data_IF_912797491939
#
_entry.id   IF_912797491939
#
_cell.length_a   1.000
_cell.length_b   1.000
_cell.length_c   1.000
_cell.angle_alpha   90.00
_cell.angle_beta   90.00
_cell.angle_gamma   90.00
#
_symmetry.space_group_name_H-M   'P 1'
#
loop_
_entity.id
_entity.type
_entity.pdbx_description
1 polymer ?
#
# COMPACT_ATOMS: atom_id res chain seq x y z
N UNK A 1 -54.59 65.60 -99.94
CA UNK A 1 -53.58 65.81 -99.21
C UNK A 1 -53.43 65.41 -97.65
N UNK A 2 -54.94 64.94 -97.27
CA UNK A 2 -55.08 64.56 -95.83
C UNK A 2 -54.64 63.30 -95.47
N UNK A 3 -54.88 61.98 -96.67
CA UNK A 3 -54.38 61.12 -96.23
C UNK A 3 -52.67 60.83 -95.99
N UNK A 4 -52.35 61.83 -96.78
CA UNK A 4 -50.80 61.66 -97.42
C UNK A 4 -50.15 61.64 -95.68
N UNK A 5 -50.95 63.08 -94.95
CA UNK A 5 -50.77 63.67 -93.84
C UNK A 5 -50.81 62.37 -93.12
N UNK A 6 -51.73 61.51 -93.10
CA UNK A 6 -52.17 60.84 -92.01
C UNK A 6 -50.87 59.89 -91.72
N UNK A 7 -50.75 58.85 -93.03
CA UNK A 7 -49.80 57.78 -93.48
C UNK A 7 -48.44 58.54 -93.12
N UNK A 8 -47.72 60.05 -93.18
CA UNK A 8 -46.65 60.55 -92.44
C UNK A 8 -46.85 60.59 -91.11
N UNK A 9 -47.71 60.96 -90.45
CA UNK A 9 -48.40 60.82 -88.62
C UNK A 9 -48.00 58.87 -88.16
N UNK A 10 -48.63 58.23 -88.96
CA UNK A 10 -48.58 57.10 -88.13
C UNK A 10 -46.80 56.22 -88.88
N UNK A 11 -46.56 56.58 -90.05
CA UNK A 11 -44.93 56.18 -90.27
C UNK A 11 -44.08 56.89 -88.92
N UNK A 12 -44.36 58.15 -88.48
CA UNK A 12 -43.33 58.44 -87.48
C UNK A 12 -43.62 57.90 -86.07
N UNK A 13 -44.61 57.84 -85.80
CA UNK A 13 -45.60 57.41 -84.75
C UNK A 13 -44.55 55.66 -84.37
N UNK A 14 -44.82 55.10 -85.40
CA UNK A 14 -44.68 53.55 -85.70
C UNK A 14 -42.67 53.61 -85.41
N UNK A 15 -41.93 54.51 -86.28
CA UNK A 15 -40.29 54.55 -86.17
C UNK A 15 -40.04 55.29 -84.46
N UNK A 16 -40.93 55.92 -83.92
CA UNK A 16 -40.83 56.00 -82.59
C UNK A 16 -40.96 54.93 -81.85
N UNK A 17 -42.15 54.69 -81.87
CA UNK A 17 -42.40 53.41 -81.07
C UNK A 17 -41.47 52.20 -80.97
N UNK A 18 -40.92 51.63 -82.40
CA UNK A 18 -39.94 51.38 -82.30
C UNK A 18 -38.29 51.19 -82.41
N UNK A 19 -38.32 52.57 -81.91
CA UNK A 19 -37.09 52.52 -81.43
C UNK A 19 -36.97 52.22 -79.97
N UNK A 20 -37.93 52.92 -79.39
CA UNK A 20 -38.20 52.64 -77.83
C UNK A 20 -38.36 51.44 -77.74
N UNK A 21 -38.95 50.34 -78.69
CA UNK A 21 -38.65 48.85 -78.38
C UNK A 21 -37.33 48.16 -78.40
N UNK A 22 -36.66 48.73 -79.69
CA UNK A 22 -35.29 47.93 -79.75
C UNK A 22 -34.68 48.12 -78.57
N UNK A 23 -34.93 49.91 -77.85
CA UNK A 23 -34.24 49.78 -76.76
C UNK A 23 -34.45 49.60 -75.58
N UNK A 24 -35.90 49.02 -75.32
CA UNK A 24 -36.09 48.33 -74.27
C UNK A 24 -35.70 46.82 -74.20
N UNK A 25 -35.89 46.30 -75.21
CA UNK A 25 -35.29 44.82 -75.64
C UNK A 25 -33.68 44.96 -75.14
N UNK A 26 -32.96 45.57 -75.62
CA UNK A 26 -31.66 45.35 -75.35
C UNK A 26 -31.33 45.77 -74.21
N UNK A 27 -32.27 46.47 -73.62
CA UNK A 27 -32.01 47.01 -71.69
C UNK A 27 -32.34 45.45 -71.02
N UNK A 28 -33.42 44.81 -71.42
CA UNK A 28 -33.93 43.69 -70.96
C UNK A 28 -32.79 42.92 -71.12
N UNK A 29 -32.32 42.47 -72.00
CA UNK A 29 -31.62 41.61 -72.20
C UNK A 29 -30.02 41.49 -71.16
N UNK A 30 -29.53 43.03 -71.43
CA UNK A 30 -28.50 43.16 -69.96
C UNK A 30 -29.00 43.13 -68.85
N UNK A 31 -30.39 43.03 -68.57
CA UNK A 31 -30.62 42.81 -67.27
C UNK A 31 -30.74 41.51 -66.93
N UNK A 32 -31.33 40.96 -68.12
CA UNK A 32 -31.38 39.27 -68.12
C UNK A 32 -30.21 38.49 -67.79
N UNK A 33 -29.08 39.04 -68.79
CA UNK A 33 -27.82 38.55 -68.54
C UNK A 33 -26.95 38.60 -66.95
N UNK A 34 -27.08 40.38 -66.45
CA UNK A 34 -27.06 40.69 -64.95
C UNK A 34 -27.33 39.33 -64.08
N UNK A 35 -28.85 39.29 -64.49
CA UNK A 35 -29.48 38.17 -63.49
C UNK A 35 -29.13 36.95 -63.74
N UNK A 36 -28.71 36.37 -64.92
CA UNK A 36 -28.14 35.15 -64.90
C UNK A 36 -27.01 34.87 -64.38
N UNK A 37 -25.69 35.68 -64.24
CA UNK A 37 -25.19 35.67 -63.53
C UNK A 37 -24.42 35.83 -62.29
N UNK A 38 -25.84 36.69 -61.81
CA UNK A 38 -25.67 36.93 -60.27
C UNK A 38 -26.73 35.64 -59.56
N UNK A 39 -27.94 35.07 -60.10
CA UNK A 39 -28.04 33.77 -59.93
C UNK A 39 -26.91 32.32 -59.59
N UNK A 40 -26.25 32.20 -60.76
CA UNK A 40 -25.00 31.67 -60.74
C UNK A 40 -24.48 31.39 -59.46
N UNK A 41 -23.78 32.18 -59.12
CA UNK A 41 -22.74 32.98 -58.12
C UNK A 41 -24.08 32.51 -56.95
N UNK A 42 -25.27 32.85 -56.70
CA UNK A 42 -25.67 32.30 -56.02
C UNK A 42 -26.00 30.66 -55.86
N UNK A 43 -26.31 30.24 -56.95
CA UNK A 43 -26.60 28.76 -56.69
C UNK A 43 -25.19 28.32 -56.73
N UNK A 44 -23.79 28.33 -56.88
CA UNK A 44 -22.72 27.95 -56.38
C UNK A 44 -22.48 28.07 -54.97
N UNK A 45 -23.20 28.88 -53.96
CA UNK A 45 -22.90 29.47 -53.30
C UNK A 45 -23.96 28.46 -51.98
N UNK A 46 -25.04 28.26 -52.73
CA UNK A 46 -25.92 27.79 -52.27
C UNK A 46 -25.20 26.17 -52.06
N UNK A 47 -24.85 25.59 -53.31
CA UNK A 47 -24.56 24.13 -53.34
C UNK A 47 -22.49 24.05 -52.41
N UNK A 48 -21.95 25.39 -52.52
CA UNK A 48 -21.01 24.99 -51.18
C UNK A 48 -21.36 25.14 -49.86
N UNK A 49 -22.45 25.55 -49.67
CA UNK A 49 -22.91 26.09 -48.26
C UNK A 49 -23.46 24.39 -47.73
N UNK A 50 -24.70 23.65 -48.41
CA UNK A 50 -24.54 22.34 -48.45
C UNK A 50 -23.98 21.43 -48.27
N UNK A 51 -22.75 21.31 -48.66
CA UNK A 51 -21.81 21.12 -48.57
C UNK A 51 -21.22 21.01 -47.59
N UNK A 52 -20.86 22.20 -46.89
CA UNK A 52 -20.08 22.19 -45.62
C UNK A 52 -20.86 22.21 -44.91
N UNK A 53 -22.26 22.20 -44.54
CA UNK A 53 -23.27 21.83 -43.83
C UNK A 53 -23.00 20.51 -43.36
N UNK A 54 -23.08 19.56 -44.56
CA UNK A 54 -23.05 18.19 -44.39
C UNK A 54 -21.41 17.50 -43.82
N UNK A 55 -20.82 18.61 -43.93
CA UNK A 55 -18.93 17.88 -43.74
C UNK A 55 -19.03 18.31 -42.36
N UNK A 56 -20.15 19.47 -41.60
CA UNK A 56 -20.27 19.66 -40.38
C UNK A 56 -21.20 18.45 -39.52
N UNK A 57 -22.25 17.90 -40.28
CA UNK A 57 -22.92 16.83 -39.74
C UNK A 57 -22.22 15.59 -39.34
N UNK A 58 -21.46 15.15 -40.39
CA UNK A 58 -20.87 14.36 -40.38
C UNK A 58 -19.60 14.06 -39.05
N UNK A 59 -18.67 15.63 -38.69
CA UNK A 59 -17.93 15.90 -37.79
C UNK A 59 -18.91 15.92 -36.79
N UNK A 60 -20.19 16.32 -36.40
CA UNK A 60 -20.90 16.29 -34.87
C UNK A 60 -20.52 14.76 -35.05
N UNK A 61 -21.35 14.32 -35.96
CA UNK A 61 -22.02 12.63 -35.87
C UNK A 61 -20.81 12.04 -35.09
N UNK A 62 -18.96 12.23 -35.63
CA UNK A 62 -18.35 11.61 -35.36
C UNK A 62 -17.63 12.04 -33.99
N UNK A 63 -17.66 13.38 -33.60
CA UNK A 63 -17.77 13.50 -32.26
C UNK A 63 -18.70 12.98 -31.00
N UNK A 64 -20.03 13.29 -31.70
CA UNK A 64 -21.19 12.03 -30.60
C UNK A 64 -21.15 10.57 -30.53
N UNK A 65 -20.33 10.08 -31.75
CA UNK A 65 -19.88 8.81 -31.08
C UNK A 65 -18.93 8.53 -30.60
N UNK A 66 -17.40 9.36 -30.53
CA UNK A 66 -16.32 9.65 -29.85
C UNK A 66 -17.14 9.99 -28.65
N UNK A 67 -18.11 10.65 -28.28
CA UNK A 67 -18.46 11.04 -26.62
C UNK A 67 -18.94 9.55 -26.01
N UNK A 68 -19.72 9.70 -26.89
CA UNK A 68 -20.41 7.87 -26.49
C UNK A 68 -19.71 6.67 -26.08
N UNK A 69 -18.68 6.21 -26.86
CA UNK A 69 -17.67 6.29 -26.59
C UNK A 69 -16.50 6.32 -25.30
N UNK A 70 -16.63 7.36 -25.17
CA UNK A 70 -15.71 7.55 -24.10
C UNK A 70 -16.69 7.53 -22.55
N UNK A 71 -17.81 7.89 -23.14
CA UNK A 71 -18.58 8.17 -21.47
C UNK A 71 -19.26 6.55 -20.92
N UNK A 72 -19.18 5.40 -22.16
CA UNK A 72 -19.40 4.37 -21.93
C UNK A 72 -18.20 3.58 -21.54
N UNK A 73 -17.18 4.13 -21.61
CA UNK A 73 -15.18 3.60 -20.68
C UNK A 73 -15.06 4.35 -19.73
N UNK A 74 -16.06 5.38 -19.03
CA UNK A 74 -16.05 6.24 -17.85
C UNK A 74 -17.12 5.07 -16.91
N UNK A 75 -18.07 4.91 -17.48
CA UNK A 75 -19.28 4.56 -16.74
C UNK A 75 -18.35 3.12 -16.18
N UNK A 76 -17.74 2.06 -17.20
CA UNK A 76 -16.98 1.27 -16.98
C UNK A 76 -15.94 1.08 -15.73
N UNK A 77 -15.65 2.14 -15.68
CA UNK A 77 -14.23 2.59 -14.77
C UNK A 77 -14.98 2.88 -13.23
N UNK A 78 -16.17 3.52 -13.45
CA UNK A 78 -16.74 3.96 -12.13
C UNK A 78 -17.18 2.60 -11.65
N UNK A 79 -18.02 1.58 -12.51
CA UNK A 79 -18.47 0.15 -11.92
C UNK A 79 -17.28 -0.41 -11.78
N UNK A 80 -16.31 -0.47 -12.07
CA UNK A 80 -14.95 -1.37 -11.50
C UNK A 80 -14.76 -0.39 -10.44
N UNK A 81 -14.80 0.51 -9.92
CA UNK A 81 -14.23 1.54 -8.82
C UNK A 81 -14.83 1.07 -7.63
N UNK A 82 -16.10 0.77 -8.23
CA UNK A 82 -17.44 0.49 -6.98
C UNK A 82 -17.38 -0.67 -6.53
N UNK A 83 -16.87 -1.66 -7.35
CA UNK A 83 -16.39 -3.48 -7.27
C UNK A 83 -15.39 -3.40 -6.27
N UNK A 84 -14.61 -2.45 -6.30
CA UNK A 84 -13.34 -2.82 -5.51
C UNK A 84 -13.32 -2.06 -4.20
N UNK A 85 -14.07 -0.73 -4.28
CA UNK A 85 -14.97 -0.14 -2.92
C UNK A 85 -15.26 -0.88 -2.13
N UNK A 86 -16.61 -1.73 -2.90
CA UNK A 86 -17.10 -3.06 -1.78
C UNK A 86 -16.02 -4.45 -1.53
N UNK A 87 -15.43 -4.65 -2.33
CA UNK A 87 -14.38 -6.12 -1.94
C UNK A 87 -13.60 -5.19 -0.78
N UNK A 88 -12.66 -4.42 -0.81
CA UNK A 88 -12.62 -3.43 0.06
C UNK A 88 -12.88 -3.20 1.68
N UNK A 89 -14.31 -2.69 1.46
CA UNK A 89 -15.45 -2.36 2.58
C UNK A 89 -15.23 -4.03 3.12
N UNK A 90 -15.80 -4.94 2.36
CA UNK A 90 -15.98 -6.55 2.90
C UNK A 90 -14.53 -7.07 3.56
N UNK A 91 -13.33 -6.91 2.84
CA UNK A 91 -12.42 -7.14 3.66
C UNK A 91 -11.91 -6.38 4.62
N UNK A 92 -11.98 -5.18 5.00
CA UNK A 92 -12.40 -4.13 6.49
C UNK A 92 -13.49 -4.96 7.38
N UNK A 93 -14.43 -5.11 7.23
CA UNK A 93 -15.23 -5.61 7.79
C UNK A 93 -14.53 -7.43 8.41
N UNK A 94 -14.27 -8.39 7.84
CA UNK A 94 -13.52 -9.02 8.14
C UNK A 94 -12.23 -9.16 8.91
N UNK A 95 -11.63 -8.11 8.74
CA UNK A 95 -10.66 -7.55 9.62
C UNK A 95 -11.06 -7.17 10.68
N UNK A 96 -11.88 -6.18 10.65
CA UNK A 96 -12.72 -6.01 12.39
C UNK A 96 -12.65 -7.08 12.96
N UNK A 97 -13.89 -7.76 12.55
CA UNK A 97 -14.20 -8.89 12.72
C UNK A 97 -12.92 -9.91 13.43
N UNK A 98 -11.65 -10.11 12.77
CA UNK A 98 -10.43 -10.58 13.16
C UNK A 98 -10.00 -10.08 14.66
N UNK A 99 -10.01 -8.43 14.49
CA UNK A 99 -9.76 -7.38 15.22
C UNK A 99 -10.43 -8.00 16.75
N UNK A 100 -11.51 -7.24 16.82
CA UNK A 100 -12.52 -7.94 18.13
C UNK A 100 -12.31 -9.24 18.51
N UNK A 101 -12.19 -10.90 17.83
CA UNK A 101 -12.02 -11.97 18.18
C UNK A 101 -10.44 -12.07 19.24
N UNK A 102 -9.54 -11.63 18.25
CA UNK A 102 -8.17 -11.43 19.12
C UNK A 102 -8.08 -10.49 20.21
N UNK A 103 -8.95 -9.41 20.29
CA UNK A 103 -8.98 -8.85 21.44
C UNK A 103 -9.75 -9.57 22.69
N UNK A 104 -10.30 -10.46 22.08
CA UNK A 104 -11.20 -11.02 23.27
C UNK A 104 -10.05 -12.20 23.88
N UNK A 105 -9.50 -12.76 22.84
CA UNK A 105 -8.54 -14.07 23.22
C UNK A 105 -7.52 -13.42 23.91
N UNK A 106 -6.37 -12.31 23.60
CA UNK A 106 -5.69 -11.27 24.71
C UNK A 106 -6.28 -11.01 25.94
N UNK A 107 -7.19 -10.91 26.46
CA UNK A 107 -7.97 -10.56 27.60
C UNK A 107 -8.34 -12.12 28.16
N UNK A 108 -8.42 -12.94 27.35
CA UNK A 108 -8.97 -14.23 27.91
C UNK A 108 -6.95 -15.14 28.44
N UNK A 109 -6.17 -14.58 27.59
CA UNK A 109 -4.85 -15.24 27.97
C UNK A 109 -4.11 -14.60 28.82
N UNK A 110 -4.78 -13.12 29.40
CA UNK A 110 -3.96 -12.41 30.11
C UNK A 110 -4.88 -12.94 31.29
N UNK A 111 -5.71 -13.16 31.53
CA UNK A 111 -6.58 -13.54 33.17
C UNK A 111 -6.01 -14.87 33.50
N UNK A 112 -5.73 -16.00 32.24
CA UNK A 112 -5.25 -16.97 32.81
C UNK A 112 -3.52 -16.64 32.65
N UNK A 113 -3.02 -16.11 32.44
CA UNK A 113 -1.48 -15.49 32.94
C UNK A 113 -0.83 -14.79 34.42
N UNK A 114 -2.21 -14.41 35.16
CA UNK A 114 -2.53 -13.98 36.04
C UNK A 114 -3.06 -14.86 37.08
N UNK A 115 -4.11 -15.74 36.56
CA UNK A 115 -3.96 -16.71 37.47
C UNK A 115 -3.10 -18.09 37.30
N UNK A 116 -2.17 -17.90 36.38
CA UNK A 116 -0.97 -19.20 36.15
C UNK A 116 -0.17 -18.01 37.55
N UNK A 117 0.34 -16.55 37.64
CA UNK A 117 1.21 -15.99 38.67
C UNK A 117 0.68 -16.68 39.76
N UNK A 118 -0.87 -16.68 40.14
CA UNK A 118 -0.86 -16.05 41.82
C UNK A 118 -1.19 -17.39 41.98
N UNK A 119 -1.35 -18.86 41.45
CA UNK A 119 -0.61 -19.84 41.68
C UNK A 119 0.80 -20.28 42.26
N UNK A 120 2.06 -19.91 40.90
CA UNK A 120 3.21 -19.62 41.08
C UNK A 120 3.57 -19.13 42.56
N UNK A 121 2.94 -18.06 42.37
CA UNK A 121 3.14 -17.25 44.37
C UNK A 121 3.02 -18.27 45.44
N UNK A 122 1.52 -19.01 45.53
CA UNK A 122 1.35 -19.87 46.38
C UNK A 122 1.92 -21.19 46.44
N UNK A 123 2.38 -21.62 45.51
CA UNK A 123 3.47 -22.66 45.60
C UNK A 123 4.75 -22.14 45.92
N UNK A 124 5.20 -20.97 45.75
CA UNK A 124 6.31 -20.15 46.40
C UNK A 124 6.37 -20.29 48.15
N UNK A 125 5.37 -19.21 48.41
CA UNK A 125 4.27 -19.41 49.70
C UNK A 125 4.63 -20.82 50.18
N UNK A 126 3.86 -21.98 50.31
CA UNK A 126 4.13 -23.11 50.42
C UNK A 126 5.65 -23.98 50.55
N UNK A 127 6.42 -23.90 49.56
CA UNK A 127 7.62 -24.13 49.91
C UNK A 127 8.30 -23.33 50.86
N UNK A 128 8.20 -22.31 51.26
CA UNK A 128 8.76 -21.55 52.09
C UNK A 128 7.75 -21.98 53.85
N UNK A 129 6.94 -22.70 53.52
CA UNK A 129 6.66 -23.25 54.64
C UNK A 129 6.86 -24.13 55.19
N UNK A 130 6.86 -25.11 54.09
CA UNK A 130 7.58 -26.58 54.28
C UNK A 130 9.51 -26.00 54.29
N UNK A 131 9.81 -25.47 54.13
CA UNK A 131 11.22 -25.01 54.88
C UNK A 131 11.47 -24.84 55.91
N UNK A 132 10.12 -23.90 56.54
CA UNK A 132 10.46 -23.40 57.99
C UNK A 132 10.47 -24.43 58.92
N UNK A 133 9.15 -25.37 58.13
CA UNK A 133 9.13 -26.22 59.24
C UNK A 133 10.09 -27.38 59.39
N UNK A 134 10.90 -27.57 57.85
CA UNK A 134 12.21 -28.62 57.97
C UNK A 134 12.85 -27.93 58.46
N UNK A 135 13.60 -27.18 58.65
CA UNK A 135 14.48 -26.27 59.65
C UNK A 135 13.83 -26.52 60.94
N UNK A 136 13.06 -25.84 61.35
CA UNK A 136 12.30 -26.10 63.19
C UNK A 136 12.78 -27.70 63.81
N UNK A 137 12.42 -28.86 62.38
CA UNK A 137 12.55 -30.33 62.51
C UNK A 137 13.99 -30.49 63.12
N UNK A 138 15.05 -29.71 61.65
CA UNK A 138 16.47 -30.23 62.31
C UNK A 138 16.89 -29.19 63.72
N UNK A 139 16.45 -28.39 63.63
CA UNK A 139 16.80 -27.58 65.26
C UNK A 139 16.24 -28.29 66.10
N UNK A 140 14.99 -29.12 66.32
CA UNK A 140 14.74 -29.82 67.45
C UNK A 140 15.29 -31.33 67.45
N UNK A 141 15.90 -32.10 66.30
CA UNK A 141 16.69 -32.91 66.50
C UNK A 141 17.98 -32.65 66.94
N UNK A 142 18.53 -31.28 66.51
CA UNK A 142 19.98 -31.01 66.49
C UNK A 142 19.38 -30.78 68.26
N UNK A 143 18.57 -30.23 69.02
CA UNK A 143 18.36 -30.36 70.70
C UNK A 143 18.29 -31.81 71.31
N UNK A 144 17.91 -32.40 70.33
CA UNK A 144 17.87 -33.89 70.99
C UNK A 144 19.37 -34.95 71.07
N UNK A 145 19.57 -34.18 69.75
CA UNK A 145 21.34 -34.95 69.71
C UNK A 145 22.06 -34.15 70.57
N UNK A 146 22.15 -32.94 71.19
CA UNK A 146 22.96 -31.99 71.80
C UNK A 146 23.40 -32.36 73.43
N UNK A 147 22.86 -33.68 73.69
CA UNK A 147 23.29 -34.75 74.87
C UNK A 147 24.10 -35.21 74.85
N UNK A 148 24.82 -35.96 73.43
CA UNK A 148 26.16 -36.40 73.35
C UNK A 148 27.09 -36.24 72.74
N UNK A 149 28.03 -35.76 73.46
CA UNK A 149 29.39 -34.98 73.13
C UNK A 149 29.71 -35.44 71.85
N UNK A 150 30.50 -34.39 71.64
CA UNK A 150 30.87 -33.86 70.50
C UNK A 150 32.13 -34.51 69.91
N UNK A 151 32.14 -35.27 68.59
CA UNK A 151 34.24 -34.55 68.27
C UNK A 151 34.25 -33.35 67.11
N UNK A 152 35.03 -32.28 67.52
CA UNK A 152 35.52 -31.26 66.78
C UNK A 152 36.22 -31.66 65.67
N UNK A 153 35.67 -31.26 64.24
CA UNK A 153 36.65 -31.39 63.29
C UNK A 153 38.15 -30.66 63.16
N UNK A 154 38.82 -31.71 63.10
CA UNK A 154 40.27 -31.43 62.92
C UNK A 154 40.91 -30.91 61.47
N UNK A 155 40.81 -29.45 62.05
CA UNK A 155 41.33 -28.50 60.49
C UNK A 155 42.97 -28.85 60.63
N UNK A 156 43.17 -28.82 59.30
CA UNK A 156 44.85 -28.35 59.07
C UNK A 156 46.08 -29.49 59.75
N UNK A 157 45.99 -30.16 60.00
CA UNK A 157 47.62 -31.34 59.97
C UNK A 157 47.83 -31.51 58.77
N UNK A 158 47.27 -31.36 57.78
CA UNK A 158 47.95 -31.57 56.40
C UNK A 158 48.40 -30.58 55.37
N UNK A 159 48.48 -29.14 55.85
CA UNK A 159 49.65 -28.32 54.77
C UNK A 159 51.10 -28.44 55.03
N UNK A 160 51.59 -29.06 56.58
CA UNK A 160 52.85 -28.71 56.85
C UNK A 160 53.68 -30.01 56.51
N UNK A 161 53.00 -30.83 55.84
CA UNK A 161 53.58 -32.17 54.65
C UNK A 161 53.63 -31.77 53.59
N UNK A 162 53.24 -31.11 52.79
CA UNK A 162 53.57 -30.80 51.00
C UNK A 162 54.72 -30.28 50.53
N UNK A 163 55.59 -30.38 49.48
CA UNK A 163 56.82 -30.39 49.14
C UNK A 163 56.35 -28.70 48.34
N UNK A 164 57.02 -27.94 48.04
CA UNK A 164 56.69 -26.56 47.49
C UNK A 164 55.83 -26.68 45.59
N UNK A 165 56.34 -28.15 45.24
CA UNK A 165 55.89 -28.21 44.21
C UNK A 165 53.91 -28.30 44.64
N UNK A 166 53.85 -29.23 45.23
CA UNK A 166 52.14 -29.45 45.81
C UNK A 166 52.11 -28.32 46.15
N UNK A 167 52.33 -27.46 47.02
CA UNK A 167 51.60 -26.34 47.14
C UNK A 167 51.49 -25.08 46.39
N UNK A 168 52.44 -25.03 45.40
CA UNK A 168 52.08 -24.42 44.15
C UNK A 168 51.28 -24.74 43.13
N UNK A 169 50.60 -26.17 43.09
CA UNK A 169 49.70 -26.66 42.33
C UNK A 169 47.99 -26.70 42.49
N UNK A 170 48.39 -26.54 44.44
CA UNK A 170 47.04 -26.05 44.62
C UNK A 170 46.65 -24.25 44.79
N UNK A 171 47.74 -23.56 44.83
CA UNK A 171 47.51 -22.25 44.45
C UNK A 171 46.58 -22.03 43.16
N UNK A 172 47.55 -22.62 42.07
CA UNK A 172 46.78 -22.31 40.89
C UNK A 172 45.30 -23.01 40.95
N UNK A 173 45.29 -23.92 41.28
CA UNK A 173 43.76 -25.13 41.33
C UNK A 173 42.83 -23.80 42.42
N UNK A 174 43.26 -23.19 42.99
CA UNK A 174 42.76 -21.98 44.14
C UNK A 174 42.27 -20.46 43.11
N UNK A 175 43.20 -20.70 42.36
CA UNK A 175 43.11 -19.47 41.69
C UNK A 175 42.32 -19.54 40.42
N UNK A 176 42.82 -20.19 39.73
CA UNK A 176 42.35 -20.72 38.38
C UNK A 176 41.03 -21.78 38.30
N UNK A 177 40.50 -22.22 39.25
CA UNK A 177 39.70 -23.62 38.72
C UNK A 177 40.30 -25.01 38.52
N UNK A 178 39.14 -25.76 38.46
CA UNK A 178 39.55 -27.10 38.31
C UNK A 178 40.69 -27.07 36.74
N UNK A 179 41.75 -27.39 36.69
CA UNK A 179 42.30 -27.51 35.66
C UNK A 179 43.32 -29.16 35.11
N UNK A 180 43.12 -29.69 33.61
CA UNK A 180 43.79 -30.89 33.60
C UNK A 180 45.09 -31.11 34.07
N UNK A 181 45.98 -32.30 34.49
CA UNK A 181 46.98 -32.35 34.40
C UNK A 181 48.17 -32.12 33.52
N UNK A 182 47.99 -32.01 32.40
CA UNK A 182 48.77 -31.45 31.31
C UNK A 182 48.96 -29.44 31.82
N UNK A 183 47.99 -29.02 31.78
CA UNK A 183 47.48 -27.61 31.92
C UNK A 183 48.60 -27.28 33.04
N UNK A 184 48.44 -27.93 34.26
CA UNK A 184 49.20 -27.47 35.24
C UNK A 184 50.75 -27.75 34.89
N UNK A 185 50.87 -28.86 34.97
CA UNK A 185 52.38 -29.19 34.16
C UNK A 185 53.77 -28.01 33.06
N UNK A 186 52.78 -27.78 32.46
CA UNK A 186 53.19 -26.37 31.01
C UNK A 186 53.37 -25.13 31.88
N UNK A 187 52.48 -25.04 33.30
CA UNK A 187 52.70 -23.84 33.95
C UNK A 187 54.18 -24.25 34.96
N UNK A 188 54.18 -25.18 35.44
CA UNK A 188 54.99 -25.59 36.76
C UNK A 188 56.53 -25.99 35.50
N UNK A 189 56.56 -26.78 34.56
CA UNK A 189 57.91 -26.35 34.00
C UNK A 189 58.54 -27.86 34.14
N UNK A 190 58.13 -29.11 34.89
CA UNK A 190 58.73 -30.86 35.50
C UNK A 190 58.67 -31.61 34.62
N UNK A 191 59.55 -32.17 34.64
CA UNK A 191 59.50 -33.44 33.85
C UNK A 191 59.14 -34.71 34.15
N UNK A 192 58.98 -35.87 33.09
CA UNK A 192 58.69 -36.97 33.69
C UNK A 192 58.80 -37.94 35.12
N UNK A 193 59.66 -37.51 35.68
CA UNK A 193 60.18 -38.15 37.14
C UNK A 193 59.14 -37.26 37.81
N UNK A 194 58.81 -36.57 38.07
CA UNK A 194 58.07 -35.84 39.40
C UNK A 194 56.26 -36.15 39.40
N UNK A 195 55.75 -36.52 38.46
CA UNK A 195 54.58 -36.85 38.52
C UNK A 195 54.01 -37.90 38.41
N UNK A 196 54.51 -38.94 39.33
CA UNK A 196 54.19 -40.12 39.65
C UNK A 196 53.74 -40.55 41.08
N UNK A 197 54.00 -39.56 42.11
CA UNK A 197 52.85 -39.62 43.45
C UNK A 197 51.96 -38.75 43.50
#
# INVERSE_FOLDING_TARGET
>A
MEDSALIIIYATLFSITSIFMLIYFRRMRQAADEYRRAKNVIDDVIVSFNRDLQRQNEKIQEIARSYEQMASKEDNKINEINAMILEIKSKLEELMGHRERLSTDYEDLKVKVDDMRAKYDEILRRISEVERYLSERVRTKEREETSHLAPKVRESRALARLTETELRVLEILAAEGEKTVPEIRDRIGLTREHTAR
#
